data_IF_519639938164
#
_entry.id   IF_519639938164
#
_cell.length_a   1.000
_cell.length_b   1.000
_cell.length_c   1.000
_cell.angle_alpha   90.00
_cell.angle_beta   90.00
_cell.angle_gamma   90.00
#
_symmetry.space_group_name_H-M   'P 1'
#
loop_
_entity.id
_entity.type
_entity.pdbx_description
1 polymer ?
#
# COMPACT_ATOMS: atom_id res chain seq x y z
N UNK A 1 -2.05 -1.55 6.31
CA UNK A 1 -2.76 -2.76 7.23
C UNK A 1 -3.36 -3.71 6.31
N UNK A 2 -3.32 -5.29 6.37
CA UNK A 2 -4.20 -5.96 5.86
C UNK A 2 -5.63 -6.15 6.95
N UNK A 3 -6.47 -6.02 5.90
CA UNK A 3 -7.76 -6.79 6.50
C UNK A 3 -8.11 -8.13 6.42
N UNK A 4 -7.88 -9.20 7.77
CA UNK A 4 -7.99 -10.92 7.55
C UNK A 4 -9.22 -11.05 7.14
N UNK A 5 -10.28 -10.34 6.98
CA UNK A 5 -11.20 -11.02 6.81
C UNK A 5 -11.75 -10.93 4.94
N UNK A 6 -10.98 -10.23 4.27
CA UNK A 6 -10.90 -10.51 3.06
C UNK A 6 -10.60 -11.51 2.70
N UNK A 7 -11.89 -12.03 1.77
CA UNK A 7 -11.67 -13.04 1.08
C UNK A 7 -10.13 -13.52 0.01
N UNK A 8 -9.67 -14.51 0.26
CA UNK A 8 -8.20 -14.79 -0.25
C UNK A 8 -8.54 -14.48 -1.52
N UNK A 9 -9.00 -15.03 -2.69
CA UNK A 9 -8.96 -14.39 -3.85
C UNK A 9 -9.83 -13.12 -4.01
N UNK A 10 -9.83 -11.72 -3.57
CA UNK A 10 -10.79 -11.09 -3.37
C UNK A 10 -12.06 -11.00 -3.07
N UNK A 11 -12.83 -9.88 -2.86
CA UNK A 11 -13.99 -9.63 -3.29
C UNK A 11 -14.63 -8.51 -3.84
N UNK A 12 -15.56 -8.68 -4.96
CA UNK A 12 -16.62 -8.13 -5.80
C UNK A 12 -16.33 -6.53 -4.47
N UNK A 13 -16.24 -5.45 -5.73
CA UNK A 13 -16.00 -4.29 -4.68
C UNK A 13 -17.32 -3.87 -3.83
N UNK A 14 -18.20 -4.06 -4.93
CA UNK A 14 -19.21 -3.66 -4.05
C UNK A 14 -20.31 -4.19 -2.78
N UNK A 15 -20.39 -5.86 -3.52
CA UNK A 15 -20.26 -7.02 -2.74
C UNK A 15 -19.42 -6.68 -1.13
N UNK A 16 -18.50 -6.30 -1.24
CA UNK A 16 -17.52 -6.22 -0.13
C UNK A 16 -17.77 -4.60 0.62
N UNK A 17 -18.08 -4.04 0.23
CA UNK A 17 -18.45 -2.18 0.49
C UNK A 17 -20.14 -2.49 1.07
N UNK A 18 -21.10 -3.15 0.74
CA UNK A 18 -22.11 -3.07 1.42
C UNK A 18 -22.11 -3.88 2.33
N UNK A 19 -21.08 -5.12 2.39
CA UNK A 19 -21.06 -6.21 3.53
C UNK A 19 -20.99 -5.33 4.90
N UNK A 20 -19.23 -4.45 4.53
CA UNK A 20 -18.67 -3.96 5.66
C UNK A 20 -18.88 -2.23 6.22
N UNK A 21 -19.67 -1.67 5.26
CA UNK A 21 -20.23 -0.24 6.04
C UNK A 21 -21.73 -0.07 5.21
N UNK A 22 -22.33 -0.67 4.68
CA UNK A 22 -23.26 -1.10 3.90
C UNK A 22 -23.65 -0.18 2.76
N UNK A 23 -22.83 0.56 2.18
CA UNK A 23 -22.98 1.26 0.89
C UNK A 23 -21.02 1.37 0.82
N UNK A 24 -20.51 1.47 -0.86
CA UNK A 24 -19.51 2.33 -1.30
C UNK A 24 -19.72 3.84 -1.11
N UNK A 25 -20.57 4.00 -0.84
CA UNK A 25 -21.11 5.93 -0.77
C UNK A 25 -19.56 6.47 0.17
N UNK A 26 -18.73 6.09 1.07
CA UNK A 26 -17.56 6.98 1.54
C UNK A 26 -16.58 6.81 0.30
N UNK A 27 -16.40 6.20 -1.22
CA UNK A 27 -15.56 5.86 -1.91
C UNK A 27 -15.80 7.72 -2.63
N UNK A 28 -17.03 8.52 -2.71
CA UNK A 28 -17.19 9.71 -3.15
C UNK A 28 -16.14 10.53 -3.26
N UNK A 29 -15.90 10.61 -1.54
CA UNK A 29 -14.95 12.16 -1.23
C UNK A 29 -13.63 11.37 -1.55
N UNK A 30 -13.54 10.01 -1.09
CA UNK A 30 -11.95 9.76 -1.53
C UNK A 30 -11.53 9.98 -3.50
N UNK A 31 -12.76 9.65 -4.39
CA UNK A 31 -12.45 10.03 -5.69
C UNK A 31 -12.16 11.11 -6.05
N UNK A 32 -13.06 11.86 -5.10
CA UNK A 32 -13.07 13.53 -5.10
C UNK A 32 -11.76 14.57 -5.16
N UNK A 33 -10.88 13.62 -4.41
CA UNK A 33 -9.32 13.81 -3.86
C UNK A 33 -8.91 13.38 -4.32
N UNK A 34 -8.69 12.56 -4.95
CA UNK A 34 -7.85 11.49 -5.46
C UNK A 34 -7.81 12.24 -7.08
N UNK A 35 -8.58 12.54 -7.42
CA UNK A 35 -8.94 13.52 -9.15
C UNK A 35 -7.80 14.80 -8.76
N UNK A 36 -7.87 15.63 -7.98
CA UNK A 36 -6.81 16.69 -7.80
C UNK A 36 -5.25 16.52 -7.79
N UNK A 37 -4.47 14.94 -7.69
CA UNK A 37 -3.36 14.29 -7.84
C UNK A 37 -3.35 13.38 -8.91
N UNK A 38 -4.35 12.92 -9.84
CA UNK A 38 -4.64 12.52 -10.86
C UNK A 38 -5.07 10.98 -11.00
N UNK A 39 -5.21 10.57 -9.48
CA UNK A 39 -5.87 9.16 -9.29
C UNK A 39 -7.04 9.45 -9.39
N UNK A 40 -7.55 8.53 -10.41
CA UNK A 40 -9.32 8.83 -10.90
C UNK A 40 -9.65 7.79 -10.24
N UNK A 41 -9.30 6.73 -9.88
CA UNK A 41 -9.88 5.14 -9.52
C UNK A 41 -10.65 4.85 -10.94
N UNK A 42 -10.22 5.01 -12.16
CA UNK A 42 -11.19 4.73 -13.38
C UNK A 42 -12.20 3.25 -13.28
N UNK A 43 -11.59 2.64 -13.07
CA UNK A 43 -12.00 0.87 -12.95
C UNK A 43 -12.02 0.28 -11.62
N UNK A 44 -12.04 0.69 -10.17
CA UNK A 44 -12.23 -0.04 -9.52
C UNK A 44 -12.74 -1.16 -9.20
N UNK A 45 -12.87 -2.23 -9.44
CA UNK A 45 -13.23 -3.22 -9.57
C UNK A 45 -13.48 -4.35 -8.40
N UNK A 46 -12.47 -4.51 -7.81
CA UNK A 46 -11.95 -5.84 -6.80
C UNK A 46 -11.82 -5.08 -5.22
N UNK A 47 -11.95 -5.91 -4.53
CA UNK A 47 -11.56 -5.31 -2.92
C UNK A 47 -10.61 -6.37 -2.99
N UNK A 48 -9.51 -6.34 -2.95
CA UNK A 48 -8.55 -7.71 -2.81
C UNK A 48 -8.00 -7.60 -1.33
N UNK A 49 -7.26 -8.72 -1.02
CA UNK A 49 -6.93 -9.19 -0.18
C UNK A 49 -5.61 -8.82 -0.37
N UNK A 50 -4.52 -8.27 0.23
CA UNK A 50 -3.45 -7.74 -0.02
C UNK A 50 -2.26 -8.52 0.46
N UNK A 51 -2.16 -9.49 0.94
CA UNK A 51 -1.36 -10.42 1.63
C UNK A 51 -0.21 -10.83 0.69
N UNK A 52 -0.64 -11.60 -0.51
CA UNK A 52 0.52 -11.60 -1.42
C UNK A 52 0.85 -10.00 -2.19
N UNK A 53 0.03 -9.13 -2.29
CA UNK A 53 0.60 -7.97 -2.77
C UNK A 53 2.12 -7.12 -2.18
N UNK A 54 1.93 -7.53 -0.48
CA UNK A 54 2.87 -6.90 0.38
C UNK A 54 4.13 -7.80 -0.31
N UNK A 55 4.07 -9.19 -0.42
CA UNK A 55 5.09 -9.80 -0.85
C UNK A 55 5.57 -9.63 -2.12
N UNK A 56 5.11 -9.39 -3.33
CA UNK A 56 5.65 -8.39 -3.94
C UNK A 56 6.11 -7.34 -4.42
N UNK A 57 5.61 -6.50 -3.13
CA UNK A 57 6.57 -5.56 -3.03
C UNK A 57 7.74 -5.50 -2.16
N UNK A 58 7.75 -6.85 -1.22
CA UNK A 58 9.33 -6.83 -0.44
C UNK A 58 10.23 -8.20 -1.68
N UNK A 59 9.49 -8.57 -2.56
CA UNK A 59 9.92 -9.25 -3.47
C UNK A 59 11.02 -7.79 -4.75
N UNK A 60 10.00 -7.46 -4.97
CA UNK A 60 10.24 -5.91 -5.50
C UNK A 60 11.78 -5.36 -4.68
N UNK A 61 11.47 -4.33 -3.92
CA UNK A 61 12.76 -4.38 -2.91
C UNK A 61 13.98 -5.32 -3.41
N UNK A 62 13.97 -6.31 -3.02
CA UNK A 62 15.17 -7.26 -2.59
C UNK A 62 15.96 -7.59 -4.07
N UNK A 63 14.69 -6.98 -5.53
CA UNK A 63 15.51 -6.99 -6.47
C UNK A 63 15.77 -5.48 -7.06
N UNK A 64 15.65 -4.52 -6.06
CA UNK A 64 16.37 -3.36 -6.51
C UNK A 64 15.29 -2.09 -7.09
N UNK A 65 14.20 -2.85 -7.25
CA UNK A 65 12.84 -1.62 -7.40
C UNK A 65 12.30 -1.38 -5.67
N UNK A 66 12.86 0.36 -5.98
CA UNK A 66 11.97 0.97 -5.31
C UNK A 66 10.53 0.93 -4.74
N UNK A 67 9.87 0.85 -3.52
CA UNK A 67 9.32 0.18 -3.07
C UNK A 67 7.72 1.28 -3.75
N UNK A 68 8.21 2.42 -3.83
CA UNK A 68 7.27 3.53 -4.60
C UNK A 68 6.63 3.05 -5.98
N UNK A 69 7.60 2.50 -6.67
CA UNK A 69 7.47 2.38 -7.79
C UNK A 69 6.56 0.70 -7.81
N UNK A 70 6.80 -0.06 -7.29
CA UNK A 70 5.83 -1.41 -6.71
C UNK A 70 4.55 -1.16 -6.54
N UNK A 71 4.58 -0.42 -5.20
CA UNK A 71 3.05 0.61 -5.27
C UNK A 71 2.06 0.91 -6.01
N UNK A 72 2.91 1.91 -6.80
CA UNK A 72 2.41 2.82 -7.88
C UNK A 72 1.70 1.16 -8.95
N UNK A 73 2.39 0.35 -9.49
CA UNK A 73 2.23 -0.51 -10.00
C UNK A 73 0.87 -1.33 -10.12
N UNK A 74 0.88 -1.79 -8.60
CA UNK A 74 -0.27 -2.26 -7.51
C UNK A 74 -1.87 -1.32 -7.82
N UNK A 75 -1.69 -0.03 -7.30
CA UNK A 75 -2.35 0.86 -7.76
C UNK A 75 -2.67 0.95 -8.75
N UNK A 76 -2.38 1.10 -10.01
CA UNK A 76 -2.93 1.09 -11.36
C UNK A 76 -3.58 -0.37 -11.57
N UNK A 77 -2.97 -1.25 -11.33
CA UNK A 77 -3.64 -2.49 -11.36
C UNK A 77 -5.37 -2.83 -10.99
N UNK A 78 -4.86 -2.25 -9.50
CA UNK A 78 -6.31 -1.95 -8.96
C UNK A 78 -7.23 -1.22 -9.52
N UNK A 79 -7.04 -0.11 -9.00
CA UNK A 79 -7.39 1.42 -8.77
C UNK A 79 -8.19 1.78 -10.65
N UNK A 80 -6.95 1.52 -11.39
CA UNK A 80 -7.48 2.01 -13.11
C UNK A 80 -7.30 1.40 -14.04
N UNK A 81 -7.50 -0.27 -13.61
CA UNK A 81 -6.96 -1.50 -14.80
C UNK A 81 -8.15 -2.19 -14.25
N UNK A 82 -8.33 -2.27 -12.93
CA UNK A 82 -9.99 -3.16 -12.64
C UNK A 82 -9.02 -4.99 -12.70
N UNK A 83 -7.85 -4.80 -12.05
CA UNK A 83 -7.51 -6.21 -12.24
C UNK A 83 -7.39 -6.60 -10.15
N UNK A 84 -7.59 -8.10 -9.98
CA UNK A 84 -7.60 -8.43 -8.69
C UNK A 84 -6.40 -8.90 -8.02
N UNK A 85 -5.56 -8.43 -7.80
CA UNK A 85 -4.32 -8.41 -7.07
C UNK A 85 -4.11 -9.25 -6.00
N UNK A 86 -4.89 -10.01 -5.70
CA UNK A 86 -5.05 -11.03 -4.74
C UNK A 86 -4.78 -12.20 -5.65
N UNK A 87 -4.93 -12.59 -6.87
CA UNK A 87 -4.55 -13.50 -7.58
C UNK A 87 -2.93 -13.86 -8.10
N UNK A 88 -1.89 -14.52 -7.72
CA UNK A 88 -0.55 -14.59 -8.03
C UNK A 88 -0.40 -14.18 -9.43
N UNK A 89 -1.62 -14.96 -10.35
CA UNK A 89 -1.37 -14.88 -12.12
C UNK A 89 -1.45 -12.96 -12.33
N UNK A 90 -1.83 -13.05 -11.57
CA UNK A 90 -2.21 -10.87 -11.36
C UNK A 90 -0.82 -10.03 -11.40
N UNK A 91 -0.59 -10.53 -10.50
CA UNK A 91 0.84 -10.44 -9.54
C UNK A 91 2.40 -10.22 -9.92
N UNK A 92 2.36 -11.57 -10.59
CA UNK A 92 3.16 -11.74 -11.50
C UNK A 92 3.17 -11.26 -13.30
N UNK A 93 1.99 -10.87 -13.38
CA UNK A 93 1.92 -9.95 -14.87
C UNK A 93 2.32 -8.11 -14.21
N UNK A 94 1.99 -7.34 -13.35
CA UNK A 94 2.64 -6.21 -12.07
C UNK A 94 4.08 -6.72 -12.07
N UNK A 95 4.78 -8.32 -11.97
CA UNK A 95 5.73 -7.90 -11.44
C UNK A 95 7.16 -7.69 -12.71
N UNK A 96 6.16 -8.43 -13.99
CA UNK A 96 6.33 -8.56 -15.71
C UNK A 96 6.99 -7.11 -15.83
N UNK A 97 5.84 -6.15 -15.78
CA UNK A 97 6.54 -4.38 -15.70
C UNK A 97 7.07 -4.28 -15.39
N UNK A 98 7.74 -4.59 -14.37
CA UNK A 98 8.86 -4.04 -13.25
C UNK A 98 9.87 -4.59 -13.81
N UNK A 99 10.07 -5.38 -14.48
CA UNK A 99 11.33 -6.65 -14.90
C UNK A 99 11.92 -7.28 -13.75
N UNK A 100 10.61 -7.38 -13.33
CA UNK A 100 10.46 -8.86 -12.39
C UNK A 100 10.96 -10.14 -12.69
N UNK A 101 11.67 -11.15 -12.22
CA UNK A 101 12.17 -12.65 -12.79
C UNK A 101 10.61 -13.22 -12.14
N UNK A 102 9.55 -13.47 -13.33
CA UNK A 102 8.52 -14.23 -13.31
C UNK A 102 7.85 -15.20 -13.02
N UNK A 103 8.93 -16.44 -12.95
CA UNK A 103 8.93 -17.55 -12.53
C UNK A 103 9.41 -17.93 -11.01
N UNK A 104 10.73 -16.62 -10.25
CA UNK A 104 11.13 -16.40 -9.31
C UNK A 104 9.84 -15.28 -8.31
N UNK A 105 8.98 -15.25 -9.10
CA UNK A 105 8.24 -14.43 -8.14
C UNK A 105 6.94 -15.09 -8.14
N UNK A 106 6.38 -15.56 -9.02
CA UNK A 106 5.89 -17.26 -9.06
C UNK A 106 5.78 -17.71 -7.46
N UNK A 107 7.12 -18.32 -7.98
CA UNK A 107 7.23 -19.09 -6.75
C UNK A 107 7.54 -19.00 -5.52
N UNK A 108 7.86 -17.57 -5.00
CA UNK A 108 7.88 -16.72 -3.92
C UNK A 108 6.65 -16.83 -3.74
N UNK A 109 5.30 -15.79 -4.11
CA UNK A 109 3.92 -16.19 -4.02
C UNK A 109 3.34 -17.11 -3.86
N UNK A 110 3.63 -18.46 -4.68
CA UNK A 110 3.22 -18.99 -4.15
C UNK A 110 3.44 -20.02 -2.98
N UNK A 111 4.84 -20.23 -2.38
CA UNK A 111 5.38 -20.98 -1.03
C UNK A 111 5.07 -19.30 -0.50
N UNK A 112 4.64 -18.75 -0.24
CA UNK A 112 4.77 -17.54 0.82
C UNK A 112 5.84 -17.36 1.35
N UNK A 113 6.70 -17.28 0.34
CA UNK A 113 8.32 -17.09 1.36
C UNK A 113 8.80 -15.78 1.60
N UNK A 114 7.76 -14.83 1.31
CA UNK A 114 8.08 -13.44 1.80
C UNK A 114 7.02 -13.17 3.08
N UNK A 115 5.50 -13.73 3.59
CA UNK A 115 4.93 -13.64 4.58
C UNK A 115 5.47 -13.21 5.64
N UNK A 116 5.96 -14.67 6.31
CA UNK A 116 7.06 -14.02 7.48
C UNK A 116 7.99 -12.49 7.80
N UNK A 117 8.46 -11.91 6.94
CA UNK A 117 8.82 -10.96 6.79
C UNK A 117 7.67 -9.37 6.76
N UNK A 118 6.69 -9.47 5.93
CA UNK A 118 5.41 -8.90 5.58
C UNK A 118 4.84 -8.60 7.30
N UNK A 119 4.48 -9.81 8.09
CA UNK A 119 3.64 -10.20 9.17
C UNK A 119 4.78 -8.91 10.55
N UNK A 120 5.90 -9.50 10.35
CA UNK A 120 7.29 -9.06 11.32
C UNK A 120 7.00 -7.18 11.10
N UNK A 121 7.07 -6.96 9.48
CA UNK A 121 7.24 -5.67 9.37
C UNK A 121 5.28 -4.72 10.27
N UNK A 122 4.80 -5.18 9.37
CA UNK A 122 3.35 -4.95 10.16
C UNK A 122 3.12 -4.73 11.47
N UNK A 123 3.70 -6.15 12.58
CA UNK A 123 3.93 -5.80 14.09
C UNK A 123 5.00 -5.02 14.04
N UNK A 124 5.81 -4.92 13.82
CA UNK A 124 6.78 -3.67 14.51
C UNK A 124 5.72 -2.00 14.16
N UNK A 125 5.25 -1.52 12.59
CA UNK A 125 4.63 -0.56 12.84
C UNK A 125 3.45 -0.21 14.02
N UNK A 126 2.63 -1.68 14.55
CA UNK A 126 1.82 -1.55 15.17
C UNK A 126 1.92 -1.74 16.72
N UNK A 127 3.39 -2.62 16.94
CA UNK A 127 4.13 -2.10 18.69
C UNK A 127 4.89 -0.69 18.64
N UNK A 128 5.90 -1.01 17.90
CA UNK A 128 6.75 -0.32 18.12
C UNK A 128 6.20 1.35 17.85
N UNK A 129 5.14 1.86 16.77
CA UNK A 129 4.92 2.98 16.28
C UNK A 129 3.74 3.52 16.59
N UNK A 130 2.29 2.31 17.42
CA UNK A 130 1.28 2.13 17.67
C UNK A 130 0.61 2.48 16.58
N UNK A 131 1.24 2.04 15.10
CA UNK A 131 0.41 2.67 13.81
C UNK A 131 -0.66 2.00 13.87
N UNK A 132 -1.92 2.42 13.67
CA UNK A 132 -3.61 1.87 13.53
C UNK A 132 -4.32 1.88 12.32
N UNK A 133 -3.67 2.92 11.82
CA UNK A 133 -3.94 3.35 10.20
C UNK A 133 -2.91 3.89 9.30
N UNK A 134 -3.10 3.26 8.07
CA UNK A 134 -2.50 4.16 6.75
C UNK A 134 -2.82 4.78 5.55
N UNK A 135 -2.57 5.98 5.22
CA UNK A 135 -0.64 6.14 5.30
C UNK A 135 -0.46 6.60 6.52
N UNK A 136 0.95 6.36 6.76
CA UNK A 136 1.46 6.93 8.01
C UNK A 136 2.96 7.06 7.95
N UNK A 137 3.11 8.29 8.09
CA UNK A 137 4.51 8.77 7.62
C UNK A 137 5.18 9.02 9.21
N UNK A 138 6.66 8.58 9.24
CA UNK A 138 7.63 9.26 10.72
C UNK A 138 8.71 9.80 9.84
N UNK A 139 9.07 11.41 10.36
CA UNK A 139 9.68 12.56 10.20
C UNK A 139 10.56 12.59 11.05
N UNK A 140 11.84 12.61 10.71
CA UNK A 140 12.43 13.64 11.68
C UNK A 140 14.49 13.47 11.24
N UNK A 141 15.49 13.42 11.74
CA UNK A 141 16.65 13.82 11.42
C UNK A 141 17.12 12.97 11.56
N UNK A 142 17.75 11.95 10.22
CA UNK A 142 18.89 11.04 10.82
C UNK A 142 20.13 11.36 11.54
N UNK A 143 20.05 10.25 12.99
CA UNK A 143 21.44 10.73 13.81
C UNK A 143 20.67 11.88 14.90
N UNK A 144 19.18 12.18 14.88
CA UNK A 144 19.18 12.74 16.26
C UNK A 144 18.75 12.80 17.58
N UNK A 145 18.60 12.97 18.33
CA UNK A 145 17.98 12.49 19.52
C UNK A 145 16.84 13.00 19.44
N UNK A 146 16.05 13.79 18.74
CA UNK A 146 14.78 14.44 19.09
C UNK A 146 13.90 13.17 18.13
N UNK A 147 12.76 13.28 19.22
CA UNK A 147 11.23 12.35 18.60
C UNK A 147 10.89 12.53 17.67
N UNK A 148 11.17 11.88 16.35
CA UNK A 148 10.33 12.15 15.05
C UNK A 148 8.98 12.33 15.15
N UNK A 149 8.52 13.11 14.16
CA UNK A 149 7.37 13.27 14.08
C UNK A 149 6.33 12.33 13.30
N UNK A 150 5.34 11.97 13.87
CA UNK A 150 4.59 11.08 13.50
C UNK A 150 3.20 11.91 12.63
N UNK A 151 2.84 11.57 11.15
CA UNK A 151 1.80 12.07 10.67
C UNK A 151 0.98 10.62 10.24
N UNK A 152 -0.15 11.05 10.46
CA UNK A 152 -1.22 9.91 10.47
C UNK A 152 -2.08 10.24 9.26
N UNK A 153 -2.60 9.30 8.34
CA UNK A 153 -3.31 9.65 7.04
C UNK A 153 -2.49 10.89 5.77
N UNK A 154 -3.44 11.11 5.14
CA UNK A 154 -2.88 11.58 3.75
C UNK A 154 -2.83 13.11 3.74
N UNK A 155 -1.75 13.43 4.82
CA UNK A 155 -2.13 14.93 4.68
C UNK A 155 -1.88 15.58 3.78
N UNK A 156 -2.30 17.21 3.56
CA UNK A 156 -1.85 18.13 2.73
C UNK A 156 -0.49 18.31 2.47
N UNK A 157 0.16 18.83 1.45
CA UNK A 157 1.33 18.98 0.85
C UNK A 157 2.15 20.10 1.91
N UNK A 158 1.37 20.59 2.38
CA UNK A 158 2.12 21.73 3.43
C UNK A 158 2.05 21.55 3.87
N UNK A 159 1.60 20.47 4.98
CA UNK A 159 1.80 20.20 6.05
C UNK A 159 3.00 19.05 6.14
N UNK A 160 3.42 18.29 5.35
CA UNK A 160 4.99 17.89 5.21
C UNK A 160 6.03 19.12 4.80
N UNK A 161 5.47 20.66 4.62
CA UNK A 161 6.34 21.41 4.21
C UNK A 161 7.10 21.84 5.24
N UNK A 162 5.90 22.48 6.67
CA UNK A 162 6.06 23.00 7.37
C UNK A 162 7.07 21.97 8.72
N UNK A 163 6.74 20.91 8.58
CA UNK A 163 7.84 20.08 9.56
C UNK A 163 9.19 19.75 8.56
N UNK A 164 9.39 19.78 7.32
CA UNK A 164 10.77 19.60 6.68
C UNK A 164 11.16 21.20 7.27
N UNK A 165 10.41 22.35 7.37
CA UNK A 165 11.01 23.86 7.60
C UNK A 165 11.40 23.54 9.17
N UNK A 166 10.49 23.21 10.48
CA UNK A 166 11.05 23.33 10.71
C UNK A 166 12.13 22.23 11.26
N UNK A 167 12.25 20.88 10.68
CA UNK A 167 13.46 20.07 10.79
C UNK A 167 14.72 20.69 9.93
N UNK A 168 14.65 21.38 9.28
CA UNK A 168 15.86 22.20 8.59
C UNK A 168 16.28 23.29 9.36
N UNK A 169 15.75 24.17 10.42
CA UNK A 169 16.13 25.65 11.08
C UNK A 169 16.68 25.31 11.92
N UNK A 170 16.76 24.00 12.61
CA UNK A 170 17.10 23.77 13.75
C UNK A 170 18.54 23.12 13.88
N UNK A 171 19.25 23.33 12.58
CA UNK A 171 20.59 23.21 12.41
C UNK A 171 21.33 24.28 11.81
#
# INVERSE_FOLDING_TARGET
MIDPQTNRNGEEFEAYNTRRWGSSGWTHHLKSEGRKDGATFKKWVWWPNTSKAHELVLFAERNGIDTSISNRALFEAIYEEGENISLVNVLVKVGERLNLPSEELRRFLENEEGKRDVVKEIQTGRKKYRISGVPYFIIGREGSNELPYGLSGAQEARTFLQYFEELSDDA
#
